data_IF_888123221155
#
_entry.id   IF_888123221155
#
_cell.length_a   1.000
_cell.length_b   1.000
_cell.length_c   1.000
_cell.angle_alpha   90.00
_cell.angle_beta   90.00
_cell.angle_gamma   90.00
#
_symmetry.space_group_name_H-M   'P 1'
#
loop_
_entity.id
_entity.type
_entity.pdbx_description
1 polymer ?
#
# COMPACT_ATOMS: atom_id res chain seq x y z
N UNK A 1 -2.34 11.22 2.47
CA UNK A 1 -0.50 10.26 2.31
C UNK A 1 0.29 11.34 1.52
N UNK A 2 0.58 12.50 2.66
CA UNK A 2 1.45 13.35 2.25
C UNK A 2 2.90 13.28 1.42
N UNK A 3 2.87 13.64 -0.07
CA UNK A 3 3.76 13.07 -0.95
C UNK A 3 5.44 14.03 -0.08
N UNK A 4 5.39 15.22 0.67
CA UNK A 4 6.12 15.43 1.01
C UNK A 4 7.38 14.59 1.60
N UNK A 5 7.13 13.29 1.75
CA UNK A 5 8.03 12.40 2.28
C UNK A 5 9.17 12.13 1.36
N UNK A 6 9.10 12.17 0.42
CA UNK A 6 9.78 12.22 -1.39
C UNK A 6 10.07 13.59 -1.69
N UNK A 7 10.11 14.50 -0.95
CA UNK A 7 10.59 15.60 -1.84
C UNK A 7 12.07 15.85 -1.63
N UNK A 8 12.51 15.79 -3.29
CA UNK A 8 14.02 15.74 -3.79
C UNK A 8 14.61 14.45 -4.09
N UNK A 9 13.61 13.21 -3.93
CA UNK A 9 14.19 12.00 -4.03
C UNK A 9 13.12 11.59 -5.45
N UNK A 10 14.17 10.81 -6.13
CA UNK A 10 12.89 10.12 -7.29
C UNK A 10 12.50 8.82 -6.75
N UNK A 11 11.22 8.57 -6.62
CA UNK A 11 10.67 7.08 -5.96
C UNK A 11 9.63 6.48 -7.20
N UNK A 12 9.57 5.20 -7.15
CA UNK A 12 8.24 4.74 -8.01
C UNK A 12 6.91 4.07 -6.83
N UNK A 13 6.08 4.51 -7.11
CA UNK A 13 5.11 3.14 -6.70
C UNK A 13 4.75 2.22 -6.80
N UNK A 14 5.07 1.18 -6.30
CA UNK A 14 4.80 -0.03 -5.94
C UNK A 14 3.17 -0.55 -5.27
N UNK A 15 2.32 -1.14 -6.21
CA UNK A 15 1.07 -1.65 -5.41
C UNK A 15 0.60 -2.75 -6.24
N UNK A 16 0.14 -3.77 -5.94
CA UNK A 16 -0.98 -5.01 -6.61
C UNK A 16 -1.67 -3.99 -7.48
N UNK A 17 -2.07 -5.27 -8.29
CA UNK A 17 -2.73 -4.62 -9.81
C UNK A 17 -4.00 -5.69 -9.44
N UNK A 18 -4.94 -5.17 -8.07
CA UNK A 18 -6.44 -5.36 -7.93
C UNK A 18 -7.05 -4.98 -9.11
N UNK A 19 -8.40 -5.01 -8.88
CA UNK A 19 -9.35 -4.80 -9.74
C UNK A 19 -9.71 -2.94 -10.09
N UNK A 20 -9.69 -2.48 -8.94
CA UNK A 20 -9.66 -1.46 -8.63
C UNK A 20 -7.89 -0.22 -9.00
N UNK A 21 -7.06 -1.06 -8.66
CA UNK A 21 -6.14 -0.34 -9.14
C UNK A 21 -6.16 -0.58 -10.44
N UNK A 22 -6.27 -1.31 -11.31
CA UNK A 22 -6.33 -1.17 -12.67
C UNK A 22 -7.56 -0.42 -13.63
N UNK A 23 -8.21 0.45 -12.86
CA UNK A 23 -9.50 0.98 -13.11
C UNK A 23 -8.67 2.49 -13.91
N UNK A 24 -9.49 3.13 -15.22
CA UNK A 24 -8.78 3.93 -15.96
C UNK A 24 -8.80 5.22 -14.81
N UNK A 25 -9.95 5.84 -13.82
CA UNK A 25 -9.75 6.65 -13.30
C UNK A 25 -8.52 6.32 -12.60
N UNK A 26 -7.99 5.54 -11.75
CA UNK A 26 -7.30 5.11 -10.93
C UNK A 26 -5.99 5.52 -11.65
N UNK A 27 -5.83 4.88 -13.10
CA UNK A 27 -4.50 4.92 -13.75
C UNK A 27 -4.61 6.92 -14.01
N UNK A 28 -5.43 7.60 -14.24
CA UNK A 28 -5.16 9.01 -14.40
C UNK A 28 -4.80 9.46 -13.16
N UNK A 29 -5.18 9.19 -11.63
CA UNK A 29 -4.67 9.74 -10.76
C UNK A 29 -3.08 9.15 -10.30
N UNK A 30 -2.70 7.70 -11.06
CA UNK A 30 -1.61 8.01 -11.05
C UNK A 30 -0.47 8.53 -11.71
N UNK A 31 -1.08 9.02 -13.31
CA UNK A 31 -0.42 9.61 -14.18
C UNK A 31 -0.30 11.03 -13.46
N UNK A 32 -1.08 11.54 -12.82
CA UNK A 32 -1.26 12.62 -12.36
C UNK A 32 -0.13 13.16 -11.55
N UNK A 33 0.04 12.15 -10.60
CA UNK A 33 0.32 12.51 -9.04
C UNK A 33 1.75 11.88 -8.69
N UNK A 34 2.32 10.68 -9.20
CA UNK A 34 3.29 10.07 -8.98
C UNK A 34 4.43 10.51 -9.88
N UNK A 35 5.84 10.51 -10.05
CA UNK A 35 6.91 10.13 -10.85
C UNK A 35 7.00 8.93 -11.88
N UNK A 36 6.06 8.07 -11.54
CA UNK A 36 5.81 6.87 -11.56
C UNK A 36 5.62 5.75 -11.20
N UNK A 37 5.21 4.50 -11.10
CA UNK A 37 4.68 3.32 -10.85
C UNK A 37 4.84 2.15 -11.98
N UNK A 38 4.99 0.99 -10.51
CA UNK A 38 4.82 -0.31 -11.47
C UNK A 38 3.68 -0.94 -12.39
N UNK A 39 3.68 -0.89 -13.66
CA UNK A 39 2.88 -1.59 -14.30
C UNK A 39 2.41 -2.79 -14.03
N UNK A 40 1.19 -3.11 -14.54
CA UNK A 40 0.77 -4.11 -14.47
C UNK A 40 1.04 -5.38 -15.07
N UNK A 41 2.00 -5.14 -16.48
CA UNK A 41 2.40 -6.11 -16.78
C UNK A 41 4.11 -6.28 -16.00
N UNK A 42 4.36 -6.23 -15.29
CA UNK A 42 5.74 -5.90 -14.24
C UNK A 42 5.35 -6.68 -13.12
N UNK A 43 3.90 -7.17 -12.82
CA UNK A 43 3.72 -7.76 -11.55
C UNK A 43 2.80 -8.77 -11.74
N UNK A 44 3.68 -9.95 -11.29
CA UNK A 44 2.79 -11.28 -11.64
C UNK A 44 1.78 -11.70 -10.45
N UNK A 45 0.85 -12.10 -11.23
CA UNK A 45 -0.67 -11.81 -10.77
C UNK A 45 -0.38 -12.96 -9.26
N UNK A 46 -1.13 -12.94 -8.30
CA UNK A 46 -1.10 -13.23 -7.09
C UNK A 46 0.34 -13.57 -6.33
N UNK A 47 0.96 -12.61 -6.39
CA UNK A 47 2.62 -12.84 -5.72
C UNK A 47 2.59 -11.91 -3.99
N UNK A 48 1.95 -12.34 -3.37
CA UNK A 48 2.59 -11.46 -2.22
C UNK A 48 3.46 -11.49 -1.47
N UNK A 49 4.32 -12.56 -1.85
CA UNK A 49 5.80 -12.61 -1.54
C UNK A 49 6.54 -11.31 -2.36
N UNK A 50 6.49 -10.15 -3.51
CA UNK A 50 6.82 -9.35 -3.83
C UNK A 50 6.17 -8.04 -3.10
N UNK A 51 4.89 -8.32 -2.43
CA UNK A 51 4.16 -7.13 -1.57
C UNK A 51 4.85 -6.49 -0.62
N UNK A 52 6.15 -5.42 -0.09
CA UNK A 52 6.17 -5.59 1.26
C UNK A 52 5.45 -5.09 2.19
N UNK A 53 4.19 -4.77 1.99
CA UNK A 53 3.01 -4.76 2.70
C UNK A 53 2.42 -5.83 2.93
N UNK A 54 2.24 -6.77 2.44
CA UNK A 54 1.89 -8.25 2.54
C UNK A 54 2.18 -8.98 3.15
N UNK A 55 3.90 -9.19 2.63
CA UNK A 55 5.14 -10.49 2.99
C UNK A 55 5.62 -9.62 4.53
N UNK A 56 5.66 -8.67 4.63
CA UNK A 56 5.93 -8.17 6.26
C UNK A 56 5.09 -7.04 7.03
N UNK A 57 4.88 -5.90 6.20
CA UNK A 57 3.83 -5.15 7.64
C UNK A 57 2.61 -5.25 7.87
N UNK A 58 2.30 -6.44 7.40
CA UNK A 58 0.84 -6.72 8.00
C UNK A 58 0.76 -7.90 8.71
N UNK A 59 1.59 -8.72 8.70
CA UNK A 59 2.25 -9.96 10.00
C UNK A 59 2.86 -9.21 11.03
N UNK A 60 3.62 -8.10 11.07
CA UNK A 60 3.98 -7.48 12.05
C UNK A 60 3.35 -6.73 13.02
N UNK A 61 1.99 -6.23 12.21
CA UNK A 61 0.65 -5.22 12.61
C UNK A 61 0.43 -6.37 13.07
N UNK A 62 -0.12 -7.39 12.82
CA UNK A 62 -1.05 -8.16 13.04
C UNK A 62 -0.48 -8.80 14.56
N UNK A 63 0.78 -9.39 14.68
CA UNK A 63 1.55 -9.53 16.26
C UNK A 63 1.90 -8.27 16.86
N UNK A 64 1.42 -7.63 16.79
CA UNK A 64 1.16 -6.38 17.59
C UNK A 64 -0.06 -6.49 18.11
N UNK A 65 -1.30 -6.32 17.59
CA UNK A 65 -2.33 -6.23 18.10
C UNK A 65 -3.47 -7.58 18.37
N UNK A 66 -2.73 -8.37 18.15
CA UNK A 66 -3.90 -9.93 17.84
C UNK A 66 -3.90 -10.48 19.50
N UNK A 67 -2.80 -9.40 20.34
CA UNK A 67 -2.89 -9.80 21.86
C UNK A 67 -3.91 -9.25 22.48
N UNK A 68 -4.87 -8.32 21.94
CA UNK A 68 -5.75 -7.51 22.68
C UNK A 68 -7.01 -7.11 21.98
N UNK A 69 -7.89 -7.32 22.46
CA UNK A 69 -9.74 -6.85 21.70
C UNK A 69 -9.87 -5.18 22.38
N UNK A 70 -9.87 -4.54 21.11
CA UNK A 70 -10.54 -3.15 20.60
C UNK A 70 -12.14 -3.25 20.82
N UNK A 71 -12.28 -1.80 21.72
CA UNK A 71 -14.05 -2.12 21.45
C UNK A 71 -14.21 -0.75 20.33
N UNK A 72 -13.67 -0.13 19.93
CA UNK A 72 -13.90 1.61 19.53
C UNK A 72 -12.94 1.33 18.07
N UNK A 73 -13.54 1.62 17.06
CA UNK A 73 -12.17 2.30 15.73
C UNK A 73 -11.04 2.92 16.20
N UNK A 74 -11.36 4.30 17.18
CA UNK A 74 -10.39 4.81 17.49
C UNK A 74 -9.78 4.62 19.01
N UNK A 75 -9.58 3.18 19.44
CA UNK A 75 -8.88 2.64 20.07
C UNK A 75 -7.83 1.59 19.32
N UNK A 76 -8.47 1.08 18.17
CA UNK A 76 -7.71 -0.05 17.75
C UNK A 76 -6.65 1.58 16.58
N UNK A 77 -7.20 2.48 16.25
CA UNK A 77 -6.23 2.98 15.29
C UNK A 77 -5.24 4.05 16.16
N UNK A 78 -5.38 4.02 17.63
CA UNK A 78 -4.37 4.55 18.54
C UNK A 78 -3.19 3.06 18.88
N UNK A 79 -3.97 1.97 18.75
CA UNK A 79 -2.69 1.06 18.00
C UNK A 79 -1.95 0.47 17.03
N UNK A 80 -2.38 1.55 15.60
CA UNK A 80 -1.98 0.57 14.54
C UNK A 80 -0.82 2.25 14.67
#
# INVERSE_FOLDING_TARGET
>A
MSISAFVGHPFILQQDWAPSYGAKSTKVVLDTHFPGYLGKDLWPARSPDRNPIDFSVWGLLESKISGSSYNSVDALKAAV
#
